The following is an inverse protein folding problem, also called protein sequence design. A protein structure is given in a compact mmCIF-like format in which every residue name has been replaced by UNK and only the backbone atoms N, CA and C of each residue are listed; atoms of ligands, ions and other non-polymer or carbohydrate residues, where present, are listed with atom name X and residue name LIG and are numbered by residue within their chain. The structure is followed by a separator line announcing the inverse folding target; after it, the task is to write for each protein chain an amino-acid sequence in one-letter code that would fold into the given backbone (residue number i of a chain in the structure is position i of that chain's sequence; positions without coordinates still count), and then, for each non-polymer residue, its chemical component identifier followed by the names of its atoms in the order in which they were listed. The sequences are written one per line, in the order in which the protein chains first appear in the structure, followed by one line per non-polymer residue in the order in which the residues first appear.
data_IF_145618981534
#
_entry.id   IF_145618981534
#
_cell.length_a   1.000
_cell.length_b   1.000
_cell.length_c   1.000
_cell.angle_alpha   90.00
_cell.angle_beta   90.00
_cell.angle_gamma   90.00
#
_symmetry.space_group_name_H-M   'P 1'
#
loop_
_entity.id
_entity.type
_entity.pdbx_description
1 polymer ?
#
# COMPACT_ATOMS: atom_id res chain seq x y z
N UNK A 1 14.32 4.07 -31.10
CA UNK A 1 15.00 4.44 -29.58
C UNK A 1 14.54 4.90 -28.18
N UNK A 2 14.51 4.41 -27.23
CA UNK A 2 15.24 4.92 -26.12
C UNK A 2 14.93 3.70 -24.68
N UNK A 3 16.17 3.06 -24.44
CA UNK A 3 16.56 2.57 -23.65
C UNK A 3 16.29 2.40 -22.25
N UNK A 4 15.42 2.02 -21.78
CA UNK A 4 15.53 1.89 -19.94
C UNK A 4 16.40 1.63 -19.30
N UNK A 5 16.84 2.49 -18.22
CA UNK A 5 17.87 2.36 -18.03
C UNK A 5 17.21 2.44 -16.43
N UNK A 6 17.10 0.92 -16.09
CA UNK A 6 16.86 0.46 -14.26
C UNK A 6 17.96 0.49 -13.37
N UNK A 7 18.04 1.72 -12.65
CA UNK A 7 19.38 1.37 -11.59
C UNK A 7 18.28 1.14 -10.32
N UNK A 8 19.66 0.00 -9.86
CA UNK A 8 19.26 -0.93 -8.94
C UNK A 8 20.54 0.05 -7.60
N UNK A 9 19.63 0.48 -6.73
CA UNK A 9 20.67 1.46 -5.80
C UNK A 9 21.04 1.06 -4.70
N UNK A 10 22.14 0.20 -4.08
CA UNK A 10 22.30 -0.51 -3.26
C UNK A 10 23.19 0.67 -2.40
N UNK A 11 22.89 0.93 -1.67
CA UNK A 11 23.92 1.95 -0.38
C UNK A 11 24.12 1.38 1.04
N UNK A 12 25.54 1.23 0.97
CA UNK A 12 26.43 0.71 2.21
C UNK A 12 27.03 2.20 2.57
N UNK A 13 27.53 1.94 4.30
CA UNK A 13 27.83 2.43 4.80
C UNK A 13 27.04 4.02 5.34
N UNK A 14 27.77 4.98 6.63
CA UNK A 14 28.68 4.25 7.87
C UNK A 14 28.12 5.47 8.86
N UNK A 15 28.39 4.90 10.22
CA UNK A 15 28.79 6.36 11.06
C UNK A 15 28.75 7.57 11.27
N UNK A 16 27.68 7.61 12.11
CA UNK A 16 28.60 9.13 13.34
C UNK A 16 27.83 10.51 14.06
N UNK A 17 27.49 10.22 15.30
CA UNK A 17 27.45 11.27 16.06
C UNK A 17 26.35 11.94 16.68
N UNK A 18 25.69 11.76 17.81
CA UNK A 18 24.54 12.58 18.87
C UNK A 18 24.93 14.23 19.01
N UNK A 19 23.94 15.13 19.15
CA UNK A 19 24.12 15.88 20.05
C UNK A 19 22.85 16.10 20.58
N UNK A 20 22.92 16.51 21.99
CA UNK A 20 21.58 16.66 23.31
C UNK A 20 22.12 17.96 23.45
N UNK A 21 21.21 19.40 23.72
CA UNK A 21 21.09 20.13 24.37
C UNK A 21 19.74 20.32 25.45
N UNK A 22 19.80 20.76 26.15
CA UNK A 22 18.78 20.79 27.05
C UNK A 22 17.99 22.11 27.61
N UNK A 23 17.32 22.97 28.46
CA UNK A 23 16.01 23.78 28.19
C UNK A 23 16.21 25.15 28.50
N UNK A 24 15.42 26.11 28.54
CA UNK A 24 15.03 27.14 29.61
C UNK A 24 13.33 27.24 29.91
N UNK A 25 12.78 27.26 31.02
CA UNK A 25 12.10 27.69 31.87
C UNK A 25 11.22 29.08 32.03
N UNK A 26 9.98 29.45 31.83
CA UNK A 26 9.63 30.64 32.52
C UNK A 26 7.92 30.90 32.74
N UNK A 27 7.34 30.32 33.57
CA UNK A 27 6.57 31.32 34.66
C UNK A 27 4.94 31.67 33.87
N UNK A 28 3.90 31.11 34.89
CA UNK A 28 2.57 32.14 35.07
C UNK A 28 1.85 31.67 34.05
N UNK A 29 0.47 31.12 34.65
CA UNK A 29 -0.24 31.40 36.08
C UNK A 29 -1.52 31.55 35.28
N UNK A 30 -2.96 30.96 35.47
CA UNK A 30 -4.13 30.99 35.27
C UNK A 30 -4.69 30.04 35.58
N UNK A 31 -6.07 29.78 36.46
CA UNK A 31 -7.11 29.47 36.70
C UNK A 31 -7.87 29.38 35.77
N UNK A 32 -8.30 28.62 35.29
CA UNK A 32 -9.10 28.68 33.94
C UNK A 32 -9.68 26.87 34.10
N UNK A 33 -11.14 26.79 34.64
CA UNK A 33 -11.92 25.81 34.57
C UNK A 33 -12.55 25.33 33.31
N UNK A 34 -11.35 24.85 32.39
CA UNK A 34 -12.03 24.27 31.31
C UNK A 34 -12.45 22.55 31.23
N UNK A 35 -13.59 22.02 31.21
CA UNK A 35 -14.54 21.05 30.71
C UNK A 35 -13.51 20.32 29.73
N UNK A 36 -13.06 19.55 30.24
CA UNK A 36 -12.58 18.53 28.99
C UNK A 36 -13.23 18.00 28.08
N UNK A 37 -13.73 18.33 27.17
CA UNK A 37 -14.93 17.18 26.14
C UNK A 37 -13.62 16.95 25.38
N UNK A 38 -12.95 16.16 25.23
CA UNK A 38 -12.39 14.87 24.41
C UNK A 38 -12.32 15.44 22.84
N UNK A 39 -12.17 16.30 22.20
CA UNK A 39 -12.30 16.79 20.99
C UNK A 39 -11.54 15.03 20.33
N UNK A 40 -12.15 14.35 20.17
CA UNK A 40 -12.36 13.35 19.37
C UNK A 40 -11.79 13.88 18.15
N UNK A 41 -10.03 13.92 17.17
CA UNK A 41 -9.62 14.56 16.46
C UNK A 41 -10.49 13.82 15.36
N UNK A 42 -11.68 13.91 14.44
CA UNK A 42 -12.04 13.50 13.35
C UNK A 42 -10.81 13.54 12.23
N UNK A 43 -10.76 12.17 11.64
CA UNK A 43 -9.62 12.20 10.69
C UNK A 43 -10.72 13.48 9.40
N UNK A 44 -9.30 13.95 9.26
CA UNK A 44 -9.55 15.25 8.21
C UNK A 44 -9.64 14.71 6.76
N UNK A 45 -10.51 14.61 6.16
CA UNK A 45 -11.11 14.50 4.86
C UNK A 45 -10.09 15.37 4.37
N UNK A 46 -8.77 14.95 3.90
CA UNK A 46 -7.75 15.33 3.24
C UNK A 46 -8.62 15.12 1.48
N UNK A 47 -8.91 16.41 0.73
CA UNK A 47 -9.46 16.51 -0.82
C UNK A 47 -9.40 15.65 -1.81
N UNK A 48 -8.80 14.09 -1.47
CA UNK A 48 -8.99 13.20 -2.49
C UNK A 48 -8.96 12.11 -2.02
N UNK A 49 -9.99 12.08 -0.78
CA UNK A 49 -11.33 10.61 -0.74
C UNK A 49 -10.07 9.84 -0.07
N UNK A 50 -8.77 9.70 0.54
CA UNK A 50 -8.05 8.97 1.06
C UNK A 50 -8.18 8.34 2.43
N UNK A 51 -7.94 7.21 3.01
CA UNK A 51 -8.01 7.26 4.96
C UNK A 51 -6.28 6.91 4.77
N UNK A 52 -5.49 7.60 5.75
CA UNK A 52 -4.39 7.74 6.49
C UNK A 52 -4.03 6.06 7.37
N UNK A 53 -2.92 5.08 6.54
CA UNK A 53 -2.48 4.48 7.07
C UNK A 53 -1.27 4.30 7.51
N UNK A 54 -0.55 3.97 8.38
CA UNK A 54 0.65 3.57 8.94
C UNK A 54 1.20 2.27 8.58
N UNK A 55 2.56 2.17 8.12
CA UNK A 55 3.28 0.27 8.10
C UNK A 55 4.56 0.93 8.42
N UNK A 56 5.23 0.13 9.71
CA UNK A 56 6.31 -0.48 9.88
C UNK A 56 7.29 -1.38 9.05
N UNK A 57 7.68 -0.82 8.16
CA UNK A 57 8.75 -1.72 6.77
C UNK A 57 9.92 -2.43 7.73
N UNK A 58 10.33 -3.61 8.34
CA UNK A 58 11.75 -3.58 7.98
C UNK A 58 12.74 -3.62 6.67
N UNK A 59 13.72 -3.58 6.47
CA UNK A 59 15.00 -3.57 5.59
C UNK A 59 15.33 -4.88 4.71
N UNK A 60 15.48 -4.90 4.02
CA UNK A 60 14.80 -4.97 2.69
C UNK A 60 13.20 -4.07 2.75
N UNK A 61 13.16 -3.21 1.76
CA UNK A 61 11.63 -3.02 2.27
C UNK A 61 10.82 -3.39 1.01
N UNK A 62 10.98 -3.68 -0.03
CA UNK A 62 10.70 -4.95 -1.32
C UNK A 62 9.09 -4.27 -1.42
N UNK A 63 8.90 -2.95 -1.75
CA UNK A 63 8.46 -2.00 -2.08
C UNK A 63 9.09 -1.75 -4.28
N UNK A 64 8.28 -1.36 -4.45
CA UNK A 64 8.59 -0.86 -6.20
C UNK A 64 7.63 0.63 -5.96
N UNK A 65 8.25 1.32 -6.24
CA UNK A 65 7.88 2.97 -6.02
C UNK A 65 7.76 3.93 -7.75
N UNK A 66 6.60 4.60 -7.94
CA UNK A 66 6.18 4.86 -9.27
C UNK A 66 6.04 6.57 -8.83
N UNK A 67 6.61 7.37 -9.80
CA UNK A 67 6.01 8.61 -9.66
C UNK A 67 4.71 8.77 -10.40
N UNK A 68 3.69 9.72 -9.51
CA UNK A 68 2.32 10.05 -10.06
C UNK A 68 2.57 10.26 -11.79
N UNK A 69 1.37 10.21 -12.33
CA UNK A 69 0.89 10.99 -13.86
C UNK A 69 0.61 12.24 -13.18
N UNK A 70 1.84 13.48 -13.67
CA UNK A 70 1.53 15.05 -13.34
C UNK A 70 2.67 15.43 -12.53
N UNK A 71 3.49 14.36 -11.91
CA UNK A 71 5.17 15.01 -11.53
C UNK A 71 4.57 15.24 -10.16
N UNK A 72 3.55 14.82 -9.61
CA UNK A 72 3.17 15.26 -7.77
C UNK A 72 3.19 14.27 -7.07
N UNK A 73 3.84 13.53 -6.07
CA UNK A 73 3.99 12.72 -5.55
C UNK A 73 4.55 11.35 -6.21
N UNK A 74 4.61 10.00 -4.98
CA UNK A 74 4.70 8.85 -5.27
C UNK A 74 3.74 7.66 -4.90
N UNK A 75 3.81 6.46 -5.59
CA UNK A 75 2.46 5.69 -5.61
C UNK A 75 3.37 4.38 -5.05
N UNK A 76 2.78 3.31 -4.61
CA UNK A 76 3.36 1.67 -4.87
C UNK A 76 3.21 1.17 -5.93
N UNK A 77 3.81 1.16 -6.90
CA UNK A 77 3.39 0.60 -7.96
C UNK A 77 3.29 -1.25 -7.75
N UNK A 78 4.33 -1.96 -7.44
CA UNK A 78 4.31 -3.16 -6.59
C UNK A 78 5.08 -3.74 -5.49
N UNK A 79 4.53 -5.03 -4.80
CA UNK A 79 5.64 -5.30 -3.92
C UNK A 79 5.80 -6.40 -4.56
N UNK A 80 7.19 -6.80 -3.99
CA UNK A 80 8.04 -7.75 -4.24
C UNK A 80 7.43 -8.94 -3.13
N UNK A 81 6.91 -9.95 -3.55
CA UNK A 81 6.25 -11.49 -2.86
C UNK A 81 7.32 -11.68 -1.66
N UNK A 82 8.65 -11.60 -1.82
CA UNK A 82 9.81 -11.93 -0.54
C UNK A 82 10.51 -11.21 -0.07
N UNK A 83 9.55 -9.56 -0.17
CA UNK A 83 10.06 -8.62 0.60
C UNK A 83 9.36 -8.36 1.86
N UNK A 84 9.66 -7.65 2.18
CA UNK A 84 9.26 -7.30 4.00
C UNK A 84 7.88 -6.85 3.59
N UNK A 85 7.78 -6.09 2.91
CA UNK A 85 6.59 -5.07 2.99
C UNK A 85 4.98 -5.78 2.38
N UNK A 86 5.29 -7.55 2.05
CA UNK A 86 4.50 -8.19 1.75
C UNK A 86 3.53 -9.10 3.10
N UNK A 87 3.94 -8.82 3.73
CA UNK A 87 3.63 -8.94 5.09
C UNK A 87 2.81 -8.01 5.91
N UNK A 88 3.06 -6.57 5.51
CA UNK A 88 2.93 -5.32 5.69
C UNK A 88 1.56 -4.78 5.80
N UNK A 89 1.11 -3.94 6.11
CA UNK A 89 -0.02 -3.20 5.97
C UNK A 89 -0.09 -1.98 4.56
N UNK A 90 0.91 -2.46 3.45
CA UNK A 90 1.24 -1.81 2.45
C UNK A 90 0.14 -2.22 1.34
N UNK A 91 -0.28 -1.76 0.25
CA UNK A 91 -0.89 -1.83 -0.31
C UNK A 91 -0.49 -1.18 -2.19
N UNK A 92 -0.42 -2.13 -3.54
CA UNK A 92 -0.86 -1.32 -4.74
C UNK A 92 -1.21 -0.26 -4.85
N UNK A 93 -0.90 0.52 -5.58
CA UNK A 93 -1.86 1.89 -5.21
C UNK A 93 -2.06 3.01 -4.07
N UNK A 94 -1.14 2.51 -2.99
CA UNK A 94 -1.17 3.51 -1.73
C UNK A 94 -0.17 4.97 -2.19
N UNK A 95 -0.59 6.02 -2.03
CA UNK A 95 0.31 6.97 -2.16
C UNK A 95 1.42 7.03 -0.90
N UNK A 96 2.37 7.48 -1.13
CA UNK A 96 3.17 7.89 0.42
C UNK A 96 3.19 9.32 0.23
N UNK A 97 3.04 9.42 1.61
CA UNK A 97 2.62 11.05 2.08
C UNK A 97 3.54 11.35 3.04
N UNK A 98 4.19 10.57 3.99
CA UNK A 98 5.00 11.08 5.03
C UNK A 98 6.28 9.12 4.93
N UNK A 99 7.25 10.08 5.48
CA UNK A 99 8.29 8.53 5.81
C UNK A 99 8.91 9.36 7.52
N UNK A 100 9.34 8.47 8.14
CA UNK A 100 9.45 9.10 9.21
C UNK A 100 9.08 10.29 9.94
N UNK A 101 7.72 10.76 9.74
CA UNK A 101 7.15 11.85 10.47
C UNK A 101 7.47 13.22 9.36
N UNK A 102 8.34 13.08 8.42
CA UNK A 102 8.44 13.73 7.85
C UNK A 102 7.31 13.89 6.23
N UNK A 103 6.74 14.52 5.85
CA UNK A 103 5.63 14.89 4.66
C UNK A 103 6.74 14.47 3.77
N UNK A 104 6.34 14.42 2.58
CA UNK A 104 6.63 13.77 1.42
C UNK A 104 5.79 14.10 0.11
N UNK A 105 4.22 13.72 0.35
CA UNK A 105 2.94 13.46 -0.56
C UNK A 105 3.26 14.24 -1.58
N UNK A 106 3.24 15.61 -2.09
CA UNK A 106 3.34 15.58 -3.21
C UNK A 106 5.50 16.09 -3.59
N UNK A 107 6.13 15.85 -3.22
CA UNK A 107 7.49 15.39 -3.56
C UNK A 107 7.68 14.44 -4.91
N UNK A 108 8.41 14.36 -5.95
CA UNK A 108 8.58 13.46 -6.77
C UNK A 108 9.60 12.19 -6.43
N UNK A 109 9.84 11.26 -6.95
CA UNK A 109 10.59 9.85 -7.02
C UNK A 109 12.17 10.43 -6.40
N UNK A 110 12.70 10.65 -6.50
CA UNK A 110 14.15 11.30 -6.39
C UNK A 110 14.29 11.32 -4.57
N UNK A 111 13.17 12.85 -4.62
CA UNK A 111 13.18 13.14 -3.10
C UNK A 111 12.84 12.29 -2.21
N UNK A 112 11.33 11.34 -2.47
CA UNK A 112 10.83 10.27 -1.65
C UNK A 112 11.84 8.92 -1.55
N UNK A 113 12.58 8.61 -2.29
CA UNK A 113 13.46 7.87 -2.40
C UNK A 113 14.90 7.99 -1.68
N UNK A 114 15.01 8.46 -1.81
CA UNK A 114 16.62 9.91 -1.16
C UNK A 114 15.77 9.91 0.29
N UNK A 115 14.67 10.42 0.96
CA UNK A 115 13.77 9.84 2.20
C UNK A 115 14.17 8.75 3.33
N UNK A 116 13.82 7.61 2.37
CA UNK A 116 13.89 6.14 2.31
C UNK A 116 14.94 6.05 2.67
N UNK A 117 16.36 5.96 1.65
CA UNK A 117 17.56 5.95 2.08
C UNK A 117 18.33 6.40 3.18
N UNK A 118 17.72 7.96 3.93
CA UNK A 118 18.26 8.34 4.81
C UNK A 118 17.41 7.98 5.87
N UNK A 119 16.62 7.39 5.67
CA UNK A 119 15.69 7.03 7.15
C UNK A 119 16.54 5.88 7.82
N UNK A 120 16.73 6.67 9.47
CA UNK A 120 17.59 5.99 10.40
C UNK A 120 16.70 4.75 11.08
N UNK A 121 17.88 3.54 11.18
CA UNK A 121 17.11 2.34 11.76
C UNK A 121 16.87 1.07 10.65
N UNK A 122 16.50 -0.20 11.32
CA UNK A 122 16.05 -1.18 10.28
C UNK A 122 14.57 -1.29 9.97
N UNK A 123 13.80 -0.83 10.22
CA UNK A 123 12.91 -0.15 9.61
C UNK A 123 12.86 1.13 9.48
N UNK A 124 11.45 1.44 8.05
CA UNK A 124 10.87 2.75 7.84
C UNK A 124 9.92 2.88 8.07
N UNK A 125 9.00 4.26 8.89
CA UNK A 125 8.06 4.14 8.82
C UNK A 125 7.16 5.18 7.77
N UNK A 126 6.21 4.40 7.33
CA UNK A 126 5.43 5.09 6.23
C UNK A 126 4.58 5.18 6.30
N UNK A 127 3.37 6.68 6.21
CA UNK A 127 2.03 6.82 6.53
C UNK A 127 2.10 6.75 4.70
N UNK A 128 0.89 6.04 4.42
CA UNK A 128 0.55 6.23 3.02
C UNK A 128 -1.29 6.75 3.05
N UNK A 129 -1.28 6.99 1.80
CA UNK A 129 -2.94 7.22 1.77
C UNK A 129 -3.67 6.56 0.37
N UNK A 130 -4.73 5.44 0.91
CA UNK A 130 -5.11 4.68 0.34
C UNK A 130 -6.43 5.26 0.20
N UNK A 131 -7.31 5.16 -1.34
CA UNK A 131 -8.43 5.49 -1.35
C UNK A 131 -9.46 4.46 -0.72
N UNK A 132 -10.55 5.20 -0.37
CA UNK A 132 -11.17 4.79 0.79
C UNK A 132 -12.01 3.54 0.15
N UNK A 133 -12.32 2.49 0.47
CA UNK A 133 -13.37 1.26 -0.08
C UNK A 133 -12.47 -0.04 -0.89
N UNK A 134 -11.14 0.52 -0.88
CA UNK A 134 -10.01 -0.10 -1.72
C UNK A 134 -9.87 -1.79 -0.83
N UNK A 135 -10.02 -2.95 -1.56
CA UNK A 135 -9.87 -4.00 -1.25
C UNK A 135 -8.58 -4.57 -1.63
N UNK A 136 -7.91 -5.31 -0.79
CA UNK A 136 -6.87 -6.14 -1.16
C UNK A 136 -6.98 -7.46 -1.62
N UNK A 137 -6.58 -7.69 -2.81
CA UNK A 137 -6.40 -8.88 -3.14
C UNK A 137 -5.75 -9.17 -3.31
N UNK A 138 -5.68 -10.87 -2.91
CA UNK A 138 -4.09 -11.77 -2.50
C UNK A 138 -4.88 -12.92 -3.70
N UNK A 139 -3.35 -12.82 -4.23
CA UNK A 139 -3.34 -14.00 -5.60
C UNK A 139 -2.64 -15.22 -5.16
N UNK A 140 -2.93 -16.36 -5.81
CA UNK A 140 -2.29 -17.79 -5.60
C UNK A 140 -0.67 -17.80 -5.70
N UNK A 141 -0.01 -16.97 -6.38
CA UNK A 141 1.29 -16.90 -6.78
C UNK A 141 2.35 -15.88 -5.78
N UNK A 142 1.00 -15.24 -4.53
CA UNK A 142 1.47 -14.32 -3.16
C UNK A 142 1.41 -12.85 -3.87
N UNK A 143 1.34 -12.60 -5.16
CA UNK A 143 1.27 -11.38 -5.14
C UNK A 143 -0.39 -10.74 -4.92
N UNK A 144 -0.17 -9.18 -4.64
CA UNK A 144 -1.35 -8.61 -4.01
C UNK A 144 -1.55 -7.30 -4.97
N UNK A 145 -2.47 -6.71 -4.81
CA UNK A 145 -3.28 -5.51 -5.41
C UNK A 145 -4.51 -5.17 -4.92
N UNK A 146 -4.06 -3.59 -4.69
CA UNK A 146 -5.40 -2.55 -4.25
C UNK A 146 -6.33 -2.88 -5.19
N UNK A 147 -7.45 -2.78 -5.14
CA UNK A 147 -8.37 -2.67 -6.26
C UNK A 147 -9.70 -2.17 -5.51
N UNK A 148 -10.37 -1.31 -6.37
CA UNK A 148 -12.08 -0.70 -5.85
C UNK A 148 -12.94 -1.46 -5.69
N UNK A 149 -14.56 -1.89 -5.52
CA UNK A 149 -15.31 -2.71 -5.65
C UNK A 149 -15.64 -2.58 -7.12
N UNK A 150 -16.04 -3.50 -7.83
CA UNK A 150 -16.85 -3.99 -8.88
C UNK A 150 -15.72 -3.91 -10.19
N UNK A 151 -14.43 -3.56 -9.72
CA UNK A 151 -13.03 -4.04 -10.62
C UNK A 151 -13.24 -5.52 -11.24
N UNK A 152 -12.64 -5.26 -12.74
CA UNK A 152 -12.68 -7.18 -13.08
C UNK A 152 -11.65 -7.52 -12.78
N UNK A 153 -11.64 -8.96 -12.13
CA UNK A 153 -10.34 -9.87 -11.67
C UNK A 153 -9.66 -10.15 -12.36
N UNK A 154 -10.47 -10.16 -14.07
CA UNK A 154 -9.09 -10.78 -15.10
C UNK A 154 -7.87 -9.47 -15.05
N UNK A 155 -8.52 -8.24 -15.51
CA UNK A 155 -7.33 -7.36 -15.40
C UNK A 155 -6.46 -7.28 -14.18
N UNK A 156 -6.74 -6.96 -13.05
CA UNK A 156 -5.90 -7.72 -11.84
C UNK A 156 -5.09 -8.63 -11.97
N UNK A 157 -5.82 -9.97 -12.33
CA UNK A 157 -4.86 -11.08 -11.84
C UNK A 157 -3.72 -10.65 -13.32
N UNK A 158 -3.83 -9.97 -14.75
CA UNK A 158 -2.80 -9.55 -15.19
C UNK A 158 -1.84 -8.70 -14.62
N UNK A 159 -2.57 -7.52 -14.39
CA UNK A 159 -1.43 -6.38 -14.06
C UNK A 159 -0.36 -7.33 -12.61
N UNK A 160 -1.22 -7.85 -11.82
CA UNK A 160 -0.36 -8.96 -10.66
C UNK A 160 0.14 -10.17 -11.67
N UNK A 161 0.57 -10.61 -12.94
CA UNK A 161 1.31 -11.60 -13.25
C UNK A 161 0.76 -12.97 -12.93
N UNK A 162 -0.71 -12.87 -12.90
CA UNK A 162 -1.22 -14.21 -12.08
C UNK A 162 -1.46 -14.77 -13.57
N UNK A 163 -0.94 -16.29 -14.00
CA UNK A 163 -0.96 -17.13 -15.10
C UNK A 163 -2.70 -17.70 -14.86
N UNK A 164 -3.72 -16.89 -14.99
CA UNK A 164 -4.64 -17.54 -15.57
C UNK A 164 -5.58 -18.29 -16.86
N UNK A 165 -5.72 -19.64 -16.87
CA UNK A 165 -6.14 -20.36 -18.02
C UNK A 165 -7.46 -19.86 -18.56
N UNK A 166 -7.61 -18.98 -19.82
CA UNK A 166 -8.70 -18.55 -20.34
C UNK A 166 -9.11 -20.12 -21.81
N UNK A 167 -10.21 -20.10 -21.64
CA UNK A 167 -10.58 -20.55 -23.09
C UNK A 167 -12.05 -19.98 -23.17
N UNK A 168 -12.54 -19.08 -22.35
CA UNK A 168 -13.41 -17.83 -22.90
C UNK A 168 -13.72 -16.51 -22.18
N UNK A 169 -13.95 -15.79 -22.88
CA UNK A 169 -14.37 -14.78 -21.83
C UNK A 169 -15.85 -14.53 -21.12
N UNK A 170 -16.58 -15.12 -21.92
CA UNK A 170 -17.93 -15.00 -21.09
C UNK A 170 -18.44 -15.68 -20.24
N UNK A 171 -17.43 -16.66 -19.24
CA UNK A 171 -16.94 -17.66 -18.22
C UNK A 171 -18.07 -18.79 -18.79
N UNK A 172 -18.56 -19.11 -19.90
CA UNK A 172 -19.50 -20.18 -20.06
C UNK A 172 -18.46 -21.67 -19.72
N UNK A 173 -17.22 -21.36 -20.17
CA UNK A 173 -16.27 -22.50 -20.18
C UNK A 173 -15.59 -23.31 -19.06
N UNK A 174 -15.61 -22.14 -17.97
CA UNK A 174 -15.76 -22.64 -16.47
C UNK A 174 -13.73 -22.91 -16.20
N UNK A 175 -13.31 -23.12 -17.45
CA UNK A 175 -11.07 -22.83 -17.14
C UNK A 175 -10.98 -21.94 -16.38
N UNK A 176 -11.51 -20.89 -16.23
CA UNK A 176 -10.89 -19.71 -14.93
C UNK A 176 -11.18 -20.07 -13.93
N UNK A 177 -11.76 -20.88 -13.57
CA UNK A 177 -12.69 -21.46 -12.24
C UNK A 177 -11.50 -21.13 -10.88
N UNK A 178 -11.85 -20.20 -9.83
CA UNK A 178 -11.40 -20.23 -8.98
C UNK A 178 -11.90 -19.90 -7.35
N UNK A 179 -11.51 -20.29 -6.62
CA UNK A 179 -12.38 -20.45 -5.10
C UNK A 179 -11.85 -19.08 -4.45
N UNK A 180 -12.68 -18.12 -4.02
CA UNK A 180 -12.72 -16.50 -3.40
C UNK A 180 -13.10 -16.93 -1.59
N UNK A 181 -12.27 -16.41 -0.88
CA UNK A 181 -12.37 -16.31 0.52
C UNK A 181 -12.76 -15.09 0.51
N UNK A 182 -13.02 -14.96 1.52
CA UNK A 182 -13.61 -13.16 2.14
C UNK A 182 -13.73 -13.12 3.45
N UNK A 183 -12.54 -12.86 4.20
CA UNK A 183 -13.16 -12.88 5.99
C UNK A 183 -15.06 -12.10 6.25
N UNK A 184 -14.96 -13.63 6.95
CA UNK A 184 -16.72 -13.46 7.45
C UNK A 184 -17.69 -14.16 6.74
N UNK A 185 -17.13 -14.67 5.15
CA UNK A 185 -18.30 -15.37 4.23
C UNK A 185 -17.65 -17.04 4.15
N UNK A 186 -18.00 -17.69 3.27
CA UNK A 186 -17.90 -18.80 3.26
C UNK A 186 -17.07 -18.59 1.71
N UNK A 187 -16.13 -19.90 1.46
CA UNK A 187 -15.83 -19.78 0.19
C UNK A 187 -16.52 -20.05 -0.64
N UNK A 188 -16.07 -19.33 -1.77
CA UNK A 188 -17.44 -19.46 -2.91
C UNK A 188 -16.56 -19.58 -4.51
N UNK A 189 -17.22 -20.32 -5.45
CA UNK A 189 -16.64 -20.55 -6.00
C UNK A 189 -16.79 -19.48 -7.21
N UNK A 190 -15.63 -19.04 -7.92
CA UNK A 190 -15.86 -17.79 -8.72
C UNK A 190 -14.92 -18.07 -10.14
N UNK A 191 -15.57 -17.29 -11.42
CA UNK A 191 -14.77 -17.22 -12.27
C UNK A 191 -14.27 -15.93 -13.07
N UNK A 192 -12.49 -16.33 -12.61
CA UNK A 192 -11.98 -14.92 -13.07
C UNK A 192 -12.36 -13.66 -14.09
N UNK A 193 -12.69 -14.27 -15.47
CA UNK A 193 -12.81 -13.70 -16.26
C UNK A 193 -14.22 -13.05 -16.34
N UNK A 194 -15.10 -13.17 -15.13
CA UNK A 194 -16.54 -12.32 -15.21
C UNK A 194 -16.28 -11.73 -13.89
N UNK A 195 -15.74 -12.04 -12.84
CA UNK A 195 -15.69 -12.25 -11.34
C UNK A 195 -15.54 -10.66 -11.32
N UNK A 196 -15.68 -9.52 -10.31
CA UNK A 196 -15.67 -8.52 -10.00
C UNK A 196 -15.11 -7.98 -8.52
N UNK A 197 -14.27 -7.73 -7.82
CA UNK A 197 -13.74 -6.77 -6.73
C UNK A 197 -14.95 -6.88 -5.91
N UNK A 198 -15.05 -7.69 -4.63
CA UNK A 198 -16.33 -7.63 -4.14
C UNK A 198 -16.56 -6.18 -3.39
N UNK A 199 -17.73 -6.19 -2.72
CA UNK A 199 -18.53 -4.77 -2.17
C UNK A 199 -17.92 -5.05 -1.02
N UNK A 200 -17.84 -4.36 0.09
CA UNK A 200 -17.65 -4.60 1.77
C UNK A 200 -16.98 -5.11 2.42
N UNK A 201 -16.09 -5.07 1.85
CA UNK A 201 -14.60 -6.28 2.04
C UNK A 201 -13.07 -5.07 1.73
N UNK A 202 -12.36 -5.52 2.76
CA UNK A 202 -11.28 -4.76 2.81
C UNK A 202 -10.25 -5.96 2.28
N UNK A 203 -10.65 -7.67 2.64
CA UNK A 203 -10.00 -8.26 1.86
C UNK A 203 -10.24 -9.11 1.38
N UNK A 204 -9.45 -9.75 -0.26
CA UNK A 204 -10.21 -10.88 -0.63
C UNK A 204 -9.19 -11.72 -1.31
N UNK A 205 -9.12 -13.03 -1.13
CA UNK A 205 -8.44 -14.07 -1.12
C UNK A 205 -8.36 -15.17 -2.37
N UNK A 206 -8.02 -14.80 -3.19
CA UNK A 206 -8.07 -15.98 -4.66
C UNK A 206 -7.18 -17.23 -4.36
N UNK A 207 -7.78 -18.09 -4.52
CA UNK A 207 -7.31 -19.70 -4.06
C UNK A 207 -7.51 -20.16 -5.87
N UNK A 208 -6.32 -21.10 -5.64
CA UNK A 208 -6.74 -22.35 -7.18
C UNK A 208 -7.78 -22.73 -7.16
N UNK A 209 -9.00 -22.99 -8.15
CA UNK A 209 -9.45 -24.17 -8.20
C UNK A 209 -8.99 -24.90 -8.49
N UNK A 210 -9.94 -26.11 -7.78
CA UNK A 210 -9.74 -27.65 -7.54
C UNK A 210 -10.50 -28.76 -8.28
N UNK A 211 -11.17 -27.62 -9.19
CA UNK A 211 -11.73 -28.27 -10.53
C UNK A 211 -11.49 -28.69 -11.70
N UNK A 212 -10.15 -28.54 -12.01
CA UNK A 212 -9.00 -29.22 -13.18
C UNK A 212 -7.55 -28.88 -13.07
#
# INVERSE_FOLDING_TARGET
MRALLRLLALCLLSTGARAFVWPHASTRGGRGRSASAASASAPSEDEEGLMVTIAKVRRPLGVILEEREGGSGVEVLDIDPRGNAAGEDVLVGDRVLMIDAQQCGDEGFDAVAGRIGASAGDRVELTLGRRIGTVRIIWPNGAQSGALPGEPLQELALKARYPVKYACTSGSCGTCEHRLRTPGDDIRYTRLCVARVPKGKEVAQVLPGDRF
#
